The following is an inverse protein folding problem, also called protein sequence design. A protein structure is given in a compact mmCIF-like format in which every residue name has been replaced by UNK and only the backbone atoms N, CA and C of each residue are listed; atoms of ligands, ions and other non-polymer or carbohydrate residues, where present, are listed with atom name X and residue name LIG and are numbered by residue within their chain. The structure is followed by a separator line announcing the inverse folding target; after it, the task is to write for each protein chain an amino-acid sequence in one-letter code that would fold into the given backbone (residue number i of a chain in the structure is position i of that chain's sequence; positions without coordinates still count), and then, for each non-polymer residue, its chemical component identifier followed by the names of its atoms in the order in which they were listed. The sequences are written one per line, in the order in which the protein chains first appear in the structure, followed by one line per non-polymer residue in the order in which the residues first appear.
data_IF_762675023678
#
_entry.id   IF_762675023678
#
_cell.length_a   1.000
_cell.length_b   1.000
_cell.length_c   1.000
_cell.angle_alpha   90.00
_cell.angle_beta   90.00
_cell.angle_gamma   90.00
#
_symmetry.space_group_name_H-M   'P 1'
#
loop_
_entity.id
_entity.type
_entity.pdbx_description
1 polymer ?
#
# COMPACT_ATOMS: atom_id res chain seq x y z
N UNK A 1 -11.65 3.74 15.99
CA UNK A 1 -11.34 2.45 15.17
C UNK A 1 -13.00 1.92 15.09
N UNK A 2 -13.09 1.13 14.09
CA UNK A 2 -14.22 0.41 13.40
C UNK A 2 -14.38 -0.79 14.87
N UNK A 3 -15.70 -1.19 15.39
CA UNK A 3 -15.57 -2.24 16.08
C UNK A 3 -15.33 -3.97 15.71
N UNK A 4 -15.75 -3.76 14.67
CA UNK A 4 -14.99 -5.13 13.94
C UNK A 4 -13.45 -5.00 13.42
N UNK A 5 -12.91 -4.04 13.76
CA UNK A 5 -11.25 -3.88 13.37
C UNK A 5 -10.89 -5.09 14.27
N UNK A 6 -10.02 -5.91 13.55
CA UNK A 6 -9.07 -6.72 13.93
C UNK A 6 -7.76 -6.47 13.14
N UNK A 7 -6.54 -6.44 14.07
CA UNK A 7 -5.19 -6.27 13.73
C UNK A 7 -5.02 -7.45 12.74
N UNK A 8 -5.47 -8.80 13.06
CA UNK A 8 -5.02 -10.04 12.42
C UNK A 8 -5.47 -10.28 11.24
N UNK A 9 -6.61 -9.56 10.85
CA UNK A 9 -7.34 -9.40 9.34
C UNK A 9 -6.65 -8.54 8.49
N UNK A 10 -5.91 -7.14 9.45
CA UNK A 10 -5.07 -6.64 8.29
C UNK A 10 -3.71 -7.12 8.41
N UNK A 11 -2.98 -7.54 9.20
CA UNK A 11 -1.98 -8.67 8.74
C UNK A 11 -1.95 -9.41 7.70
N UNK A 12 -3.18 -10.06 8.11
CA UNK A 12 -3.46 -11.50 6.62
C UNK A 12 -3.35 -10.89 4.61
N UNK A 13 -3.90 -9.69 5.02
CA UNK A 13 -4.05 -9.31 3.61
C UNK A 13 -2.66 -8.42 3.64
N UNK A 14 -1.90 -7.79 4.54
CA UNK A 14 -0.36 -7.19 4.11
C UNK A 14 0.36 -8.25 3.91
N UNK A 15 0.19 -9.61 4.08
CA UNK A 15 1.16 -11.07 3.26
C UNK A 15 0.54 -11.34 2.09
N UNK A 16 -0.45 -10.65 1.45
CA UNK A 16 -0.13 -11.14 0.11
C UNK A 16 0.37 -10.27 -0.67
N UNK A 17 0.96 -11.33 -2.10
CA UNK A 17 1.40 -10.44 -3.15
C UNK A 17 1.65 -9.46 -3.43
N UNK A 18 0.05 -9.25 -3.46
CA UNK A 18 -0.48 -8.06 -4.59
C UNK A 18 -2.09 -7.65 -3.34
N UNK A 19 -1.90 -5.77 -3.01
CA UNK A 19 -2.77 -5.62 -2.16
C UNK A 19 -3.78 -4.18 -3.21
N UNK A 20 -4.88 -5.01 -2.91
CA UNK A 20 -5.75 -3.59 -3.71
C UNK A 20 -5.97 -2.52 -2.82
N UNK A 21 -6.09 -1.35 -3.02
CA UNK A 21 -6.24 -0.22 -2.20
C UNK A 21 -7.41 0.82 -2.85
N UNK A 22 -8.58 0.83 -2.21
CA UNK A 22 -9.65 1.60 -2.74
C UNK A 22 -9.76 2.82 -1.68
N UNK A 23 -9.96 3.95 -2.29
CA UNK A 23 -10.69 5.46 -2.17
C UNK A 23 -11.44 5.83 -2.72
N UNK A 24 -12.40 5.94 -1.59
CA UNK A 24 -13.96 6.93 -2.55
C UNK A 24 -13.91 8.14 -1.44
N UNK A 25 -13.39 9.21 -2.77
CA UNK A 25 -13.72 10.60 -2.49
C UNK A 25 -14.90 10.73 -2.06
N UNK A 26 -15.93 10.45 -2.54
CA UNK A 26 -17.32 10.80 -2.68
C UNK A 26 -17.85 11.96 -2.94
N UNK A 27 -16.78 12.24 -4.33
CA UNK A 27 -17.12 13.61 -5.25
C UNK A 27 -17.12 13.57 -6.75
N UNK A 28 -18.12 12.80 -6.71
CA UNK A 28 -19.07 12.69 -8.56
C UNK A 28 -18.49 11.26 -8.83
N UNK A 29 -18.41 10.99 -9.81
CA UNK A 29 -18.17 9.85 -10.87
C UNK A 29 -16.58 9.44 -11.24
N UNK A 30 -15.95 10.25 -11.12
CA UNK A 30 -14.36 10.39 -11.78
C UNK A 30 -13.59 9.39 -10.98
N UNK A 31 -12.85 8.32 -11.66
CA UNK A 31 -12.03 7.06 -11.50
C UNK A 31 -10.90 7.38 -11.96
N UNK A 32 -10.19 6.82 -11.57
CA UNK A 32 -8.22 6.16 -11.69
C UNK A 32 -7.70 5.54 -11.17
N UNK A 33 -6.95 4.66 -11.64
CA UNK A 33 -5.64 3.50 -11.56
C UNK A 33 -4.69 3.71 -11.33
N UNK A 34 -3.87 3.62 -10.07
CA UNK A 34 -2.30 3.84 -10.62
C UNK A 34 -2.08 2.33 -9.19
N UNK A 35 -0.66 1.73 -10.24
CA UNK A 35 0.26 0.93 -9.61
C UNK A 35 1.38 1.75 -9.03
N UNK A 36 1.69 0.28 -7.82
CA UNK A 36 2.40 1.08 -7.38
C UNK A 36 3.22 -0.29 -6.41
N UNK A 37 4.46 -0.38 -6.15
CA UNK A 37 4.94 -1.05 -5.58
C UNK A 37 5.16 -0.61 -3.67
N UNK A 38 5.58 -1.28 -2.87
CA UNK A 38 5.86 -1.41 -1.64
C UNK A 38 7.43 -0.46 -1.85
N UNK A 39 7.67 -0.05 -0.33
CA UNK A 39 9.05 0.47 -0.03
C UNK A 39 9.97 -0.84 0.85
N UNK A 40 11.10 -1.29 0.21
CA UNK A 40 11.69 -2.06 0.67
C UNK A 40 13.40 -1.31 1.56
N UNK A 41 14.06 -2.43 2.31
CA UNK A 41 15.28 -1.60 2.57
C UNK A 41 16.01 -2.27 1.63
N UNK A 42 15.90 -2.66 0.58
CA UNK A 42 16.72 -2.79 -0.55
C UNK A 42 16.78 -1.63 -1.72
N UNK A 43 15.81 -1.51 -1.84
CA UNK A 43 15.48 -0.41 -2.43
C UNK A 43 16.32 0.97 -1.97
N UNK A 44 16.19 1.05 -0.76
CA UNK A 44 17.10 2.16 -0.09
C UNK A 44 18.91 1.61 -0.07
N UNK A 45 18.74 0.63 0.07
CA UNK A 45 20.36 0.00 -0.35
C UNK A 45 21.04 -0.05 -1.68
N UNK A 46 20.31 -0.31 -2.07
CA UNK A 46 20.48 -0.15 -3.98
C UNK A 46 20.99 1.24 -4.53
N UNK A 47 20.01 1.97 -3.56
CA UNK A 47 20.15 3.41 -4.68
C UNK A 47 21.12 4.43 -3.51
N UNK A 48 21.08 4.02 -2.48
CA UNK A 48 21.82 5.00 -1.57
C UNK A 48 23.51 5.08 -2.02
N UNK A 49 23.85 4.34 -2.84
CA UNK A 49 25.12 4.29 -3.00
C UNK A 49 25.35 5.16 -4.77
N UNK A 50 24.35 5.61 -5.40
CA UNK A 50 24.12 6.81 -6.43
C UNK A 50 24.42 8.17 -6.42
N UNK A 51 24.96 8.19 -5.18
CA UNK A 51 24.93 9.85 -4.62
C UNK A 51 26.33 10.29 -4.09
N UNK A 52 26.91 9.21 -3.90
CA UNK A 52 28.38 9.26 -3.36
C UNK A 52 29.32 9.07 -4.41
#
# INVERSE_FOLDING_TARGET
RHPDYREEDGQRVMKQAEITIKVNLHRGSAASNVWTCDLSHDYVSINADYRS
#
